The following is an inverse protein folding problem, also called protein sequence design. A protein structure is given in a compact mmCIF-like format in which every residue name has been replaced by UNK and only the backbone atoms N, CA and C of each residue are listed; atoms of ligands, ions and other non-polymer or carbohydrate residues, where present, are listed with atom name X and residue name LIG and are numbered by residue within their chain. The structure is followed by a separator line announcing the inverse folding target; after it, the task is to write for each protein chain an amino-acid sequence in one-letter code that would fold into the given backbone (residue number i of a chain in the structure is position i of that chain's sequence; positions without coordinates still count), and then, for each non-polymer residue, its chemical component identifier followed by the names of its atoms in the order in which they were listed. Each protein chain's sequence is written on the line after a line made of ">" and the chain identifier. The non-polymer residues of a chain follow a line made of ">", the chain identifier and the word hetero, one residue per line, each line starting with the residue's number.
data_IF_413123836131
#
_entry.id   IF_413123836131
#
_cell.length_a   1.000
_cell.length_b   1.000
_cell.length_c   1.000
_cell.angle_alpha   90.00
_cell.angle_beta   90.00
_cell.angle_gamma   90.00
#
_symmetry.space_group_name_H-M   'P 1'
#
loop_
_entity.id
_entity.type
_entity.pdbx_description
1 polymer ?
#
# COMPACT_ATOMS: atom_id res chain seq x y z
N UNK A 1 -6.25 9.97 -19.92
CA UNK A 1 -5.68 9.08 -20.33
C UNK A 1 -6.93 7.89 -19.66
N UNK A 2 -7.94 7.24 -20.33
CA UNK A 2 -8.58 5.93 -20.14
C UNK A 2 -8.07 4.90 -19.46
N UNK A 3 -8.58 4.12 -19.05
CA UNK A 3 -8.11 3.37 -18.23
C UNK A 3 -7.81 1.97 -19.50
N UNK A 4 -8.74 1.93 -20.33
CA UNK A 4 -8.19 0.56 -21.73
C UNK A 4 -6.66 1.21 -22.29
N UNK A 5 -5.95 2.61 -22.16
CA UNK A 5 -4.87 3.20 -21.95
C UNK A 5 -3.88 2.83 -21.17
N UNK A 6 -3.86 2.76 -20.52
CA UNK A 6 -3.28 2.50 -18.72
C UNK A 6 -2.95 0.85 -19.15
N UNK A 7 -4.32 0.04 -19.20
CA UNK A 7 -3.96 -1.06 -19.83
C UNK A 7 -3.58 -1.55 -20.68
N UNK A 8 -2.88 -1.19 -21.63
CA UNK A 8 -2.32 -0.92 -22.89
C UNK A 8 -0.57 -0.62 -22.42
N UNK A 9 -0.93 0.47 -21.83
CA UNK A 9 1.04 1.12 -21.36
C UNK A 9 1.26 -0.06 -20.66
N UNK A 10 0.64 -0.62 -19.66
CA UNK A 10 0.80 -1.63 -18.74
C UNK A 10 1.58 -2.70 -19.65
N UNK A 11 0.57 -3.05 -20.48
CA UNK A 11 1.19 -4.14 -21.17
C UNK A 11 2.76 -4.04 -22.15
N UNK A 12 2.37 -3.10 -22.65
CA UNK A 12 3.74 -2.50 -23.52
C UNK A 12 4.56 -2.93 -22.47
N UNK A 13 4.86 -1.80 -21.80
CA UNK A 13 6.05 -1.81 -20.78
C UNK A 13 6.57 -3.02 -20.14
N UNK A 14 5.21 -3.84 -19.69
CA UNK A 14 5.73 -5.33 -19.57
C UNK A 14 6.67 -6.51 -20.50
N UNK A 15 6.38 -6.08 -21.98
CA UNK A 15 6.57 -6.51 -23.25
C UNK A 15 7.90 -5.63 -23.00
N UNK A 16 8.34 -4.92 -23.11
CA UNK A 16 9.75 -3.56 -23.43
C UNK A 16 11.12 -4.14 -22.30
N UNK A 17 10.12 -4.45 -21.34
CA UNK A 17 10.78 -5.16 -20.07
C UNK A 17 11.62 -6.86 -20.01
N UNK A 18 11.20 -7.05 -20.98
CA UNK A 18 11.13 -8.35 -20.83
C UNK A 18 10.89 -9.74 -19.45
N UNK A 19 9.92 -9.39 -19.08
CA UNK A 19 9.23 -9.72 -17.92
C UNK A 19 8.43 -10.97 -17.73
N UNK A 20 8.49 -11.75 -17.08
CA UNK A 20 7.74 -13.12 -16.67
C UNK A 20 6.03 -11.98 -16.90
N UNK A 21 5.01 -12.64 -17.02
CA UNK A 21 3.46 -11.86 -17.21
C UNK A 21 3.31 -12.57 -15.42
N UNK A 22 3.73 -12.24 -14.80
CA UNK A 22 3.03 -12.56 -13.19
C UNK A 22 1.96 -11.79 -12.68
N UNK A 23 1.03 -11.99 -12.20
CA UNK A 23 0.11 -10.90 -11.06
C UNK A 23 0.61 -9.95 -10.69
N UNK A 24 1.55 -10.12 -10.07
CA UNK A 24 2.66 -9.09 -9.36
C UNK A 24 3.13 -8.36 -10.24
N UNK A 25 3.67 -8.63 -10.86
CA UNK A 25 4.33 -7.77 -11.72
C UNK A 25 3.59 -7.00 -12.53
N UNK A 26 2.18 -7.36 -12.89
CA UNK A 26 1.56 -6.74 -13.59
C UNK A 26 0.78 -5.70 -12.72
N UNK A 27 -0.10 -6.12 -11.82
CA UNK A 27 -0.23 -4.73 -10.68
C UNK A 27 0.78 -3.59 -10.48
N UNK A 28 2.08 -3.77 -10.22
CA UNK A 28 2.85 -3.21 -10.08
C UNK A 28 3.20 -2.01 -11.31
N UNK A 29 3.11 -2.86 -12.90
CA UNK A 29 3.35 -1.84 -14.01
C UNK A 29 2.18 -1.34 -14.18
N UNK A 30 0.88 -1.81 -13.83
CA UNK A 30 -0.22 -1.05 -13.76
C UNK A 30 -0.67 0.07 -12.58
N UNK A 31 -0.02 -0.43 -11.37
CA UNK A 31 0.00 1.04 -9.99
C UNK A 31 0.89 2.22 -10.80
N UNK A 32 1.98 1.80 -11.62
CA UNK A 32 2.57 2.92 -11.90
C UNK A 32 2.20 3.32 -13.05
N UNK A 33 1.76 2.99 -14.21
CA UNK A 33 0.73 3.72 -15.34
C UNK A 33 -0.07 4.48 -14.82
N UNK A 34 -1.14 4.16 -13.97
CA UNK A 34 -1.86 4.47 -13.25
C UNK A 34 -1.94 6.15 -12.78
N UNK A 35 -0.71 6.31 -11.63
CA UNK A 35 -0.17 7.21 -11.15
C UNK A 35 0.17 8.24 -12.65
N UNK A 36 0.62 7.69 -13.12
CA UNK A 36 1.32 8.96 -14.50
C UNK A 36 0.15 9.48 -15.12
N UNK A 37 -0.82 8.28 -15.00
CA UNK A 37 -2.19 9.46 -15.58
C UNK A 37 -2.84 10.01 -14.67
N UNK A 38 -2.63 10.12 -13.43
CA UNK A 38 -3.21 10.89 -12.25
C UNK A 38 -4.59 10.25 -11.57
N UNK A 39 -4.32 8.74 -12.31
CA UNK A 39 -5.65 7.72 -12.06
C UNK A 39 -5.68 6.91 -10.46
N UNK A 40 -6.27 7.78 -9.42
CA UNK A 40 -6.43 6.87 -8.15
C UNK A 40 -6.88 5.38 -7.89
N UNK A 41 -6.29 4.42 -7.96
CA UNK A 41 -6.89 3.42 -7.69
C UNK A 41 -6.25 2.95 -6.27
N UNK A 42 -6.92 2.36 -5.96
CA UNK A 42 -7.71 1.94 -4.32
C UNK A 42 -6.13 1.58 -3.93
N UNK A 43 -6.58 -0.38 -4.74
CA UNK A 43 -5.15 -1.14 -4.41
C UNK A 43 -3.95 -0.44 -5.03
N UNK A 44 -3.70 0.35 -5.42
CA UNK A 44 -2.15 0.69 -6.05
C UNK A 44 -1.59 1.74 -4.49
N UNK A 45 -2.38 2.13 -3.53
CA UNK A 45 -1.91 3.05 -2.01
C UNK A 45 -1.44 2.12 -1.27
N UNK A 46 -1.57 1.35 -1.37
CA UNK A 46 -0.83 -0.16 -0.30
C UNK A 46 -1.31 0.35 1.19
N UNK A 47 -0.31 1.05 1.84
CA UNK A 47 -0.46 1.09 3.50
C UNK A 47 -1.00 3.00 3.14
N UNK A 48 -0.52 3.81 2.16
CA UNK A 48 -1.25 5.23 2.19
C UNK A 48 -2.53 5.77 2.61
N UNK A 49 -3.19 4.52 2.08
CA UNK A 49 -4.42 5.05 2.52
C UNK A 49 -5.25 4.45 4.05
N UNK A 50 -4.20 3.88 4.68
CA UNK A 50 -5.05 4.19 6.15
C UNK A 50 -4.09 5.10 6.47
N UNK A 51 -2.92 5.55 6.76
CA UNK A 51 -2.31 6.90 7.00
C UNK A 51 -3.10 7.83 7.68
N UNK A 52 -4.15 8.28 6.95
CA UNK A 52 -5.35 9.52 7.06
C UNK A 52 -5.79 9.08 8.33
N UNK A 53 -6.20 7.28 8.29
CA UNK A 53 -7.25 7.38 10.08
C UNK A 53 -6.52 6.74 11.39
N UNK A 54 -5.19 6.81 11.07
CA UNK A 54 -3.92 6.79 12.34
C UNK A 54 -3.95 8.25 12.99
N UNK A 55 -3.99 8.18 14.56
CA UNK A 55 -3.62 9.35 14.83
C UNK A 55 -2.10 9.94 14.98
N UNK A 56 -1.84 10.56 15.37
CA UNK A 56 -0.36 11.12 15.27
C UNK A 56 0.62 10.42 15.95
N UNK A 57 0.75 9.80 16.96
CA UNK A 57 1.50 9.19 17.98
C UNK A 57 1.51 7.64 16.96
N UNK A 58 0.90 7.36 16.26
CA UNK A 58 1.06 5.52 15.79
C UNK A 58 1.17 5.96 14.39
N UNK A 59 1.08 7.56 13.48
CA UNK A 59 1.62 7.75 12.13
C UNK A 59 3.12 8.05 12.37
N UNK A 60 3.95 8.80 13.23
CA UNK A 60 5.40 8.67 13.79
C UNK A 60 5.92 7.23 13.95
N UNK A 61 5.11 6.31 15.06
CA UNK A 61 5.63 5.44 14.95
C UNK A 61 5.62 4.42 13.69
N UNK A 62 5.06 4.55 12.87
CA UNK A 62 4.81 3.68 11.54
C UNK A 62 5.88 4.31 10.82
N UNK A 63 6.66 5.46 11.12
CA UNK A 63 7.24 6.16 10.05
C UNK A 63 8.67 5.78 10.31
N UNK A 64 8.58 5.97 11.75
CA UNK A 64 10.05 5.65 12.22
C UNK A 64 10.38 4.01 11.98
N UNK A 65 9.51 3.08 12.18
CA UNK A 65 9.64 1.57 12.12
C UNK A 65 9.49 0.88 10.30
N UNK A 66 9.73 2.61 9.69
CA UNK A 66 9.59 2.00 8.03
C UNK A 66 8.95 1.41 7.29
N UNK A 67 7.49 1.15 7.88
CA UNK A 67 6.93 0.20 7.58
C UNK A 67 6.15 0.67 6.08
N UNK A 68 6.16 -0.22 5.19
CA UNK A 68 6.12 0.10 3.57
C UNK A 68 4.99 -0.78 3.30
N UNK A 69 4.62 -2.42 3.71
CA UNK A 69 3.57 -2.80 3.10
C UNK A 69 2.80 -2.94 3.62
N UNK A 70 1.34 -3.46 3.26
CA UNK A 70 0.19 -3.56 4.37
C UNK A 70 0.25 -4.83 5.23
N UNK A 71 1.13 -5.85 4.39
CA UNK A 71 1.73 -7.16 5.48
C UNK A 71 2.15 -6.80 6.76
N UNK A 72 3.42 -5.56 6.35
CA UNK A 72 4.21 -5.16 7.91
C UNK A 72 3.32 -4.07 8.43
N UNK A 73 2.27 -3.36 7.72
CA UNK A 73 1.83 -2.78 8.97
C UNK A 73 0.63 -3.91 9.88
N UNK A 74 0.12 -4.52 9.19
CA UNK A 74 -0.52 -5.63 9.73
C UNK A 74 0.06 -6.20 11.13
N UNK A 75 1.88 -6.64 10.88
CA UNK A 75 2.31 -6.96 11.78
C UNK A 75 3.09 -6.11 12.78
N UNK A 76 2.93 -4.82 12.71
CA UNK A 76 2.91 -3.85 13.57
C UNK A 76 1.98 -3.80 14.13
N UNK A 77 0.86 -3.10 13.91
CA UNK A 77 -0.24 -3.38 14.45
C UNK A 77 -0.44 -4.22 15.61
N UNK A 78 -0.26 -5.91 15.29
CA UNK A 78 -0.49 -7.18 15.96
C UNK A 78 0.91 -6.81 17.22
N UNK A 79 1.97 -6.31 16.76
CA UNK A 79 3.16 -6.49 17.83
C UNK A 79 2.36 -5.10 18.88
N UNK A 80 1.96 -4.02 18.21
CA UNK A 80 1.67 -2.84 19.25
C UNK A 80 0.47 -3.40 19.83
N UNK A 81 -0.40 -4.39 19.72
CA UNK A 81 -1.62 -4.53 20.29
C UNK A 81 -1.41 -5.42 21.30
N UNK A 82 -0.17 -6.11 21.11
CA UNK A 82 -0.01 -7.51 21.90
C UNK A 82 1.43 -6.57 22.89
N UNK A 83 1.28 -5.46 23.04
CA UNK A 83 2.40 -4.92 24.08
C UNK A 83 1.61 -3.86 24.54
N UNK A 84 -0.11 -3.77 24.37
CA UNK A 84 -1.01 -3.00 25.64
C UNK A 84 -0.76 -3.28 26.25
N UNK A 85 -0.94 -2.37 27.52
CA UNK A 85 -1.60 -2.88 28.89
C UNK A 85 -3.11 -3.01 29.34
N UNK A 86 -3.57 -4.07 30.36
CA UNK A 86 -5.48 -3.66 29.68
C UNK A 86 -5.78 -2.33 30.27
N UNK A 87 -5.40 -1.07 30.95
CA UNK A 87 -5.71 -0.20 30.95
C UNK A 87 -5.55 0.97 29.68
N UNK A 88 -4.81 0.50 29.02
CA UNK A 88 -4.62 1.11 27.30
C UNK A 88 -5.34 0.29 26.60
N UNK A 89 -5.66 -1.18 26.41
CA UNK A 89 -6.57 -1.54 25.84
C UNK A 89 -7.93 -1.65 25.91
N UNK A 90 -8.47 -0.75 26.94
CA UNK A 90 -9.90 -0.62 27.41
C UNK A 90 -10.44 0.36 26.64
N UNK A 91 -9.60 1.53 26.46
CA UNK A 91 -9.73 2.55 25.54
C UNK A 91 -10.14 2.31 24.04
N UNK A 92 -9.94 1.04 23.45
CA UNK A 92 -10.08 1.10 21.96
C UNK A 92 -11.41 0.19 21.53
N UNK A 93 -12.17 -0.15 22.93
CA UNK A 93 -13.45 -0.52 22.67
C UNK A 93 -14.73 0.08 23.11
#
# INVERSE_FOLDING_TARGET
>A
MTINQIVRNTVERLKSEGKVWTPDLYAEAFCLEAKKAGVKVEDCQGIDRYTPLMDKKTLDEVKQYRVKTTAELVRFLISKMSRLNPSEASILV
#
